data_IF_469523129837
#
_entry.id   IF_469523129837
#
_cell.length_a   1.000
_cell.length_b   1.000
_cell.length_c   1.000
_cell.angle_alpha   90.00
_cell.angle_beta   90.00
_cell.angle_gamma   90.00
#
_symmetry.space_group_name_H-M   'P 1'
#
loop_
_entity.id
_entity.type
_entity.pdbx_description
1 polymer ?
#
# COMPACT_ATOMS: atom_id res chain seq x y z
N UNK A 1 -47.69 28.45 -9.57
CA UNK A 1 -47.37 29.77 -10.17
C UNK A 1 -45.91 30.50 -9.90
N UNK A 2 -45.96 31.02 -8.30
CA UNK A 2 -45.23 31.35 -7.84
C UNK A 2 -43.79 31.04 -7.56
N UNK A 3 -43.27 29.83 -7.19
CA UNK A 3 -41.93 28.95 -7.33
C UNK A 3 -41.07 29.25 -9.14
N UNK A 4 -41.79 28.89 -9.99
CA UNK A 4 -41.54 29.40 -11.49
C UNK A 4 -41.10 30.51 -11.65
N UNK A 5 -41.70 31.52 -11.15
CA UNK A 5 -41.56 33.09 -11.48
C UNK A 5 -40.40 33.27 -10.32
N UNK A 6 -40.41 33.00 -9.07
CA UNK A 6 -39.12 33.47 -8.52
C UNK A 6 -37.98 32.52 -8.69
N UNK A 7 -37.92 31.24 -9.22
CA UNK A 7 -36.43 31.07 -9.76
C UNK A 7 -36.30 31.76 -11.18
N UNK A 8 -37.21 32.36 -12.01
CA UNK A 8 -36.74 33.18 -13.15
C UNK A 8 -36.44 34.68 -12.63
N UNK A 9 -36.89 35.20 -12.00
CA UNK A 9 -36.20 36.20 -11.32
C UNK A 9 -35.08 36.11 -10.65
N UNK A 10 -34.83 34.87 -10.09
CA UNK A 10 -33.60 34.60 -9.67
C UNK A 10 -32.25 34.10 -10.74
N UNK A 11 -32.79 33.47 -11.74
CA UNK A 11 -31.96 33.51 -12.94
C UNK A 11 -31.59 34.27 -13.89
N UNK A 12 -32.36 35.45 -13.81
CA UNK A 12 -31.90 36.75 -14.79
C UNK A 12 -31.51 37.44 -13.68
N UNK A 13 -31.00 37.73 -12.00
CA UNK A 13 -30.53 38.15 -11.22
C UNK A 13 -28.95 38.16 -11.73
N UNK A 14 -29.28 36.19 -11.62
CA UNK A 14 -27.54 35.75 -12.02
C UNK A 14 -26.95 35.75 -13.46
N UNK A 15 -27.94 35.81 -14.66
CA UNK A 15 -27.02 36.47 -15.42
C UNK A 15 -27.28 37.88 -15.68
N UNK A 16 -27.80 38.83 -14.79
CA UNK A 16 -27.27 40.47 -14.74
C UNK A 16 -25.71 40.05 -14.26
N UNK A 17 -25.70 39.86 -13.11
CA UNK A 17 -24.13 40.50 -12.66
C UNK A 17 -23.38 39.13 -12.96
N UNK A 18 -22.81 39.17 -13.66
CA UNK A 18 -22.08 37.57 -14.16
C UNK A 18 -20.40 37.58 -13.83
N UNK A 19 -20.02 38.82 -13.21
CA UNK A 19 -18.99 38.85 -12.46
C UNK A 19 -19.00 38.51 -11.06
N UNK A 20 -19.93 38.86 -10.61
CA UNK A 20 -19.94 38.72 -8.82
C UNK A 20 -20.33 37.21 -9.02
N UNK A 21 -21.61 36.47 -9.75
CA UNK A 21 -22.03 35.00 -10.16
C UNK A 21 -20.37 34.29 -10.15
N UNK A 22 -19.39 34.44 -10.87
CA UNK A 22 -19.19 33.77 -11.49
C UNK A 22 -17.77 33.69 -10.49
N UNK A 23 -17.29 35.15 -9.50
CA UNK A 23 -16.38 35.06 -8.72
C UNK A 23 -17.20 34.04 -7.48
N UNK A 24 -18.18 34.51 -6.97
CA UNK A 24 -18.89 33.26 -5.81
C UNK A 24 -19.01 32.23 -6.28
N UNK A 25 -18.97 31.67 -7.16
CA UNK A 25 -19.15 30.07 -8.03
C UNK A 25 -17.38 29.38 -7.67
N UNK A 26 -16.49 30.25 -7.82
CA UNK A 26 -15.57 30.10 -8.65
C UNK A 26 -15.22 30.08 -7.32
N UNK A 27 -15.40 30.40 -5.96
CA UNK A 27 -14.75 30.74 -4.16
C UNK A 27 -14.85 29.23 -3.90
N UNK A 28 -16.38 28.85 -4.36
CA UNK A 28 -17.33 27.39 -3.79
C UNK A 28 -16.37 26.24 -4.13
N UNK A 29 -15.89 26.71 -5.42
CA UNK A 29 -15.82 25.32 -6.04
C UNK A 29 -14.17 25.45 -5.92
N UNK A 30 -13.18 26.15 -5.88
CA UNK A 30 -11.62 26.07 -5.26
C UNK A 30 -12.11 25.23 -3.46
N UNK A 31 -12.59 26.01 -3.11
CA UNK A 31 -12.83 25.56 -1.17
C UNK A 31 -13.52 24.26 -0.90
N UNK A 32 -14.50 23.79 -1.85
CA UNK A 32 -15.05 22.29 -1.41
C UNK A 32 -13.96 21.35 -2.42
N UNK A 33 -12.99 21.89 -3.56
CA UNK A 33 -12.01 20.91 -3.97
C UNK A 33 -11.03 20.71 -3.46
N UNK A 34 -10.29 21.81 -2.45
CA UNK A 34 -9.43 21.33 -1.62
C UNK A 34 -9.73 20.88 -0.48
N UNK A 35 -10.75 20.74 0.25
CA UNK A 35 -11.25 20.02 0.95
C UNK A 35 -11.46 18.05 0.91
N UNK A 36 -11.77 18.29 -0.46
CA UNK A 36 -12.10 16.88 -1.52
C UNK A 36 -10.76 15.95 -1.80
N UNK A 37 -9.91 16.68 -2.09
CA UNK A 37 -8.26 16.52 -2.05
C UNK A 37 -7.49 16.05 -0.94
N UNK A 38 -7.76 16.42 0.08
CA UNK A 38 -7.07 16.48 1.65
C UNK A 38 -8.11 15.22 2.18
N UNK A 39 -9.33 15.19 2.24
CA UNK A 39 -9.91 14.15 2.50
C UNK A 39 -9.15 12.76 1.84
N UNK A 40 -9.61 12.59 0.70
CA UNK A 40 -9.39 11.56 -0.38
C UNK A 40 -8.18 11.22 0.05
N UNK A 41 -7.05 11.68 0.03
CA UNK A 41 -5.12 11.53 0.29
C UNK A 41 -5.28 10.96 1.95
N UNK A 42 -6.03 11.24 2.57
CA UNK A 42 -6.27 10.62 4.10
C UNK A 42 -6.63 9.91 4.03
N UNK A 43 -8.06 9.17 3.50
CA UNK A 43 -8.72 7.93 3.54
C UNK A 43 -7.79 7.42 2.45
N UNK A 44 -6.78 7.43 1.40
CA UNK A 44 -6.68 6.67 0.85
C UNK A 44 -4.82 6.29 1.21
N UNK A 45 -4.41 7.30 2.08
CA UNK A 45 -3.07 7.08 2.98
C UNK A 45 -3.28 5.84 4.16
N UNK A 46 -4.43 6.24 5.02
CA UNK A 46 -5.06 5.20 6.23
C UNK A 46 -5.86 3.50 5.50
N UNK A 47 -5.92 3.45 4.59
CA UNK A 47 -6.72 2.58 3.86
C UNK A 47 -5.22 1.73 3.32
N UNK A 48 -3.60 2.50 2.85
CA UNK A 48 -2.83 1.62 2.19
C UNK A 48 -2.00 1.52 3.99
N UNK A 49 -2.05 1.81 4.58
CA UNK A 49 -1.60 1.84 6.18
C UNK A 49 -2.00 0.33 6.75
N UNK A 50 -3.41 0.64 6.72
CA UNK A 50 -4.02 -0.51 7.49
C UNK A 50 -4.26 -2.03 6.36
N UNK A 51 -3.82 -1.74 5.06
CA UNK A 51 -3.42 -2.80 4.08
C UNK A 51 -2.18 -3.46 4.47
N UNK A 52 -0.99 -2.48 4.62
CA UNK A 52 -0.07 -2.71 5.06
C UNK A 52 0.50 -3.26 6.59
N UNK A 53 -0.91 -3.15 7.64
CA UNK A 53 -0.59 -3.62 8.54
C UNK A 53 -1.51 -5.52 8.51
N UNK A 54 -2.16 -5.17 7.68
CA UNK A 54 -2.75 -6.23 7.51
C UNK A 54 -2.53 -7.29 6.55
N UNK A 55 -1.08 -6.74 5.75
CA UNK A 55 -0.14 -7.87 5.36
C UNK A 55 0.80 -8.68 6.17
N UNK A 56 0.81 -7.96 6.91
CA UNK A 56 1.90 -8.80 8.03
C UNK A 56 0.96 -9.79 8.54
N UNK A 57 0.20 -10.14 8.56
CA UNK A 57 -0.97 -11.28 9.36
C UNK A 57 -0.77 -10.70 10.91
N UNK A 58 -2.00 -11.04 11.78
CA UNK A 58 -2.02 -11.04 13.00
C UNK A 58 -0.85 -12.17 13.76
N UNK A 59 -0.50 -13.03 12.20
CA UNK A 59 0.40 -14.30 13.20
C UNK A 59 1.98 -14.36 12.14
N UNK A 60 2.32 -13.29 11.31
CA UNK A 60 3.31 -13.68 10.73
C UNK A 60 4.72 -13.19 11.19
N UNK A 61 5.90 -14.06 11.31
CA UNK A 61 7.09 -13.15 12.41
C UNK A 61 7.88 -13.45 11.20
N UNK A 62 8.60 -12.66 10.45
CA UNK A 62 10.30 -12.61 9.93
C UNK A 62 11.16 -12.59 10.50
N UNK A 63 12.07 -14.03 10.37
CA UNK A 63 13.17 -14.51 10.83
C UNK A 63 14.29 -14.25 10.08
N UNK A 64 15.10 -12.26 9.90
CA UNK A 64 16.28 -12.48 9.64
C UNK A 64 17.83 -13.07 10.10
N UNK A 65 18.51 -14.17 9.75
CA UNK A 65 19.94 -14.19 10.48
C UNK A 65 20.60 -13.04 10.42
N UNK A 66 21.44 -12.59 11.46
CA UNK A 66 22.25 -11.18 11.59
C UNK A 66 22.07 -10.37 12.23
N UNK A 67 22.87 -9.55 12.78
CA UNK A 67 22.52 -8.38 13.45
C UNK A 67 22.20 -7.73 12.66
N UNK A 68 20.32 -7.30 13.05
CA UNK A 68 19.84 -5.90 12.47
C UNK A 68 20.48 -5.02 13.24
N UNK A 69 22.19 -4.08 12.39
CA UNK A 69 22.41 -2.79 12.61
C UNK A 69 22.31 -2.34 11.24
N UNK A 70 20.63 -1.72 11.01
CA UNK A 70 20.77 -1.00 9.28
C UNK A 70 20.12 -1.94 8.65
N UNK A 71 19.35 -1.05 7.90
CA UNK A 71 18.44 -2.07 6.58
C UNK A 71 19.93 -2.37 5.41
N UNK A 72 20.94 -1.85 5.67
CA UNK A 72 21.91 -1.54 4.58
C UNK A 72 22.38 -3.11 4.82
N UNK A 73 22.73 -3.87 6.08
CA UNK A 73 23.03 -5.36 6.22
C UNK A 73 22.49 -6.77 6.18
N UNK A 74 20.88 -6.52 5.87
CA UNK A 74 20.03 -7.05 5.91
C UNK A 74 20.69 -8.41 4.58
N UNK A 75 22.64 -7.95 3.61
CA UNK A 75 22.54 -9.70 3.01
C UNK A 75 23.66 -9.53 3.36
N UNK A 76 24.40 -8.73 4.07
CA UNK A 76 26.06 -9.46 4.27
C UNK A 76 26.44 -9.91 5.95
N UNK A 77 25.35 -9.90 6.87
CA UNK A 77 26.03 -11.04 7.49
C UNK A 77 25.70 -12.40 7.39
N UNK A 78 26.98 -12.96 7.63
CA UNK A 78 27.25 -14.12 6.96
C UNK A 78 27.10 -15.27 8.04
N UNK A 79 25.80 -14.92 8.54
CA UNK A 79 24.99 -15.94 9.26
C UNK A 79 24.14 -16.56 8.29
N UNK A 80 24.37 -18.10 8.13
CA UNK A 80 23.34 -18.65 7.19
C UNK A 80 22.29 -19.33 7.94
N UNK A 81 21.40 -19.23 7.60
CA UNK A 81 20.11 -20.15 8.54
C UNK A 81 20.10 -21.51 8.32
N UNK A 82 20.57 -22.73 9.43
CA UNK A 82 20.21 -24.35 8.84
C UNK A 82 19.05 -24.46 8.80
N UNK A 83 18.88 -25.87 8.34
CA UNK A 83 17.97 -26.52 8.25
C UNK A 83 17.48 -27.00 9.34
N UNK A 84 18.42 -26.83 10.96
CA UNK A 84 18.12 -27.67 12.08
C UNK A 84 17.51 -25.94 12.90
N UNK A 85 18.01 -25.00 12.63
CA UNK A 85 17.42 -24.00 13.18
C UNK A 85 15.68 -23.98 12.34
N UNK A 86 15.36 -24.51 11.23
CA UNK A 86 14.02 -24.41 10.89
C UNK A 86 13.47 -25.22 11.47
N UNK A 87 13.94 -26.67 12.24
CA UNK A 87 13.23 -27.44 12.69
C UNK A 87 13.10 -27.24 14.46
N UNK A 88 13.88 -26.52 15.07
CA UNK A 88 14.09 -25.98 16.61
C UNK A 88 12.90 -25.28 16.27
N UNK A 89 12.90 -24.12 15.00
CA UNK A 89 11.55 -23.01 15.28
C UNK A 89 10.14 -23.63 14.73
N UNK A 90 10.05 -24.71 14.45
CA UNK A 90 8.73 -25.55 14.72
C UNK A 90 8.78 -26.09 15.74
N UNK A 91 8.95 -26.55 16.44
CA UNK A 91 8.76 -26.91 17.95
C UNK A 91 8.25 -26.18 18.80
N UNK A 92 8.67 -25.16 18.55
CA UNK A 92 7.77 -23.48 19.27
C UNK A 92 6.49 -23.76 19.89
N UNK A 93 5.86 -23.72 20.91
CA UNK A 93 4.75 -23.49 21.27
C UNK A 93 3.97 -21.98 20.48
N UNK A 94 3.16 -22.75 19.72
CA UNK A 94 2.40 -21.45 18.80
C UNK A 94 2.77 -21.24 17.45
N UNK A 95 3.81 -21.68 17.02
CA UNK A 95 4.08 -21.54 15.64
C UNK A 95 3.37 -22.68 15.08
N UNK A 96 2.40 -22.33 14.28
CA UNK A 96 1.87 -23.39 13.27
C UNK A 96 2.61 -23.74 11.89
N UNK A 97 3.34 -22.80 11.09
CA UNK A 97 3.86 -23.39 10.00
C UNK A 97 5.57 -22.61 10.17
N UNK A 98 6.34 -23.20 9.42
CA UNK A 98 7.73 -22.11 9.17
C UNK A 98 8.05 -22.42 7.97
N UNK A 99 8.42 -20.98 7.01
CA UNK A 99 8.56 -21.75 5.65
C UNK A 99 9.77 -20.88 5.12
N UNK A 100 10.76 -21.45 5.11
CA UNK A 100 12.39 -20.75 4.86
C UNK A 100 12.58 -20.31 3.51
N UNK A 101 12.41 -19.02 3.45
CA UNK A 101 12.95 -17.75 1.79
C UNK A 101 14.50 -17.72 1.97
N UNK A 102 15.04 -18.40 0.04
CA UNK A 102 16.31 -17.62 0.24
C UNK A 102 16.30 -16.73 -1.24
N UNK A 103 16.28 -15.55 -1.12
CA UNK A 103 16.24 -14.74 -2.15
C UNK A 103 17.87 -14.46 -3.12
N UNK A 104 17.56 -14.41 -4.34
CA UNK A 104 19.02 -13.82 -4.93
C UNK A 104 18.05 -12.90 -6.74
N UNK A 105 19.46 -12.18 -6.62
CA UNK A 105 19.02 -11.63 -8.06
C UNK A 105 19.65 -12.66 -8.88
N UNK A 106 18.98 -12.74 -10.11
CA UNK A 106 19.53 -13.53 -11.07
C UNK A 106 18.89 -12.68 -12.63
N UNK A 107 20.07 -12.79 -13.41
CA UNK A 107 19.60 -12.30 -14.92
C UNK A 107 18.71 -13.17 -15.15
N UNK A 108 17.76 -13.27 -15.57
CA UNK A 108 16.44 -14.10 -16.55
C UNK A 108 16.69 -13.33 -17.98
N UNK A 109 16.66 -14.30 -18.98
CA UNK A 109 16.17 -14.12 -20.27
C UNK A 109 15.41 -14.70 -20.90
N UNK A 110 14.70 -14.26 -21.86
CA UNK A 110 13.49 -15.18 -22.04
C UNK A 110 13.66 -14.41 -23.92
N UNK A 111 13.89 -15.45 -24.96
CA UNK A 111 14.13 -14.94 -26.13
C UNK A 111 15.27 -13.79 -26.51
N UNK A 112 15.20 -12.63 -26.88
CA UNK A 112 16.18 -11.74 -26.81
C UNK A 112 15.79 -10.55 -25.70
N UNK A 113 15.13 -10.72 -24.76
CA UNK A 113 15.12 -9.79 -23.75
C UNK A 113 15.42 -10.63 -22.54
N UNK A 114 16.58 -9.96 -22.31
CA UNK A 114 16.79 -9.65 -20.42
C UNK A 114 16.98 -9.23 -19.63
N UNK A 115 16.39 -9.49 -18.29
CA UNK A 115 16.19 -8.65 -17.25
C UNK A 115 16.53 -8.73 -15.90
N UNK A 116 17.25 -8.03 -15.28
CA UNK A 116 17.62 -8.32 -14.02
C UNK A 116 16.08 -8.89 -13.15
N UNK A 117 16.31 -9.74 -12.83
CA UNK A 117 14.87 -10.07 -11.59
C UNK A 117 15.64 -10.88 -10.42
N UNK A 118 14.56 -10.57 -9.22
CA UNK A 118 14.70 -11.32 -8.07
C UNK A 118 13.65 -12.39 -7.85
N UNK A 119 14.27 -13.69 -7.57
CA UNK A 119 14.07 -14.92 -7.13
C UNK A 119 14.16 -15.31 -6.07
N UNK A 120 12.69 -15.68 -5.63
CA UNK A 120 12.40 -16.55 -3.94
C UNK A 120 12.76 -18.04 -3.96
N UNK A 121 13.33 -18.72 -3.84
CA UNK A 121 13.46 -20.19 -3.45
C UNK A 121 13.03 -20.39 -2.22
N UNK A 122 11.53 -20.64 -2.27
CA UNK A 122 10.11 -20.96 -1.22
C UNK A 122 10.33 -22.31 -0.86
N UNK A 123 9.59 -22.44 0.45
CA UNK A 123 8.84 -24.32 0.02
C UNK A 123 7.43 -24.33 -0.06
N UNK A 124 7.17 -25.65 -0.40
CA UNK A 124 5.44 -26.07 -1.00
C UNK A 124 4.30 -25.37 -0.19
N UNK A 125 4.74 -25.45 1.16
CA UNK A 125 4.02 -24.45 1.85
C UNK A 125 3.63 -23.19 2.35
N UNK A 126 4.46 -22.52 1.43
CA UNK A 126 4.68 -20.85 1.45
C UNK A 126 3.23 -20.36 1.15
N UNK A 127 1.91 -21.42 0.19
CA UNK A 127 0.46 -20.26 -0.02
C UNK A 127 -0.23 -20.55 1.72
N UNK A 128 0.14 -21.51 2.54
CA UNK A 128 -0.55 -22.14 3.19
C UNK A 128 0.08 -20.76 4.75
N UNK A 129 1.35 -20.45 4.39
CA UNK A 129 1.30 -19.07 5.22
C UNK A 129 0.71 -17.65 5.16
N UNK A 130 0.63 -17.44 3.65
CA UNK A 130 0.36 -16.10 3.39
C UNK A 130 -1.18 -15.93 2.84
N UNK A 131 -2.05 -16.99 3.72
CA UNK A 131 -3.65 -16.85 3.53
C UNK A 131 -3.72 -16.20 4.90
#
# INVERSE_FOLDING_TARGET
MLINENIRIAAEGIIRNKLRTFLTVLSITIGVTGIIVTLSVGFGAREKSLVSIEKIGSRLILIFPGKISGMAQMGEAGIEMDKDDVRAIKQVIGVEEVVPQVGTNVRAGYKNLEMDTFIFGVTSNFPKVRD
#
